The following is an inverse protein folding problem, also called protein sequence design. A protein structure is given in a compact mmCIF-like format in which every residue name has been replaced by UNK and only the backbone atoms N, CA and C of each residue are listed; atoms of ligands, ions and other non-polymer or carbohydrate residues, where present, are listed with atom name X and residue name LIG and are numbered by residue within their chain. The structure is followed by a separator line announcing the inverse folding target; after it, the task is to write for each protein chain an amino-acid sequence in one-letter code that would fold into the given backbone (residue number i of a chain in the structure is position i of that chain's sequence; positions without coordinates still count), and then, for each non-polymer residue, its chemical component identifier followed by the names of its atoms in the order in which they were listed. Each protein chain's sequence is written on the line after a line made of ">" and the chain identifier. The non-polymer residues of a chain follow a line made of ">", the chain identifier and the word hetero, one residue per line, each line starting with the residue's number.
data_IF_240732656779
#
_entry.id   IF_240732656779
#
_cell.length_a   1.000
_cell.length_b   1.000
_cell.length_c   1.000
_cell.angle_alpha   90.00
_cell.angle_beta   90.00
_cell.angle_gamma   90.00
#
_symmetry.space_group_name_H-M   'P 1'
#
loop_
_entity.id
_entity.type
_entity.pdbx_description
1 polymer ?
#
# COMPACT_ATOMS: atom_id res chain seq x y z
N UNK A 1 12.84 21.25 0.55
CA UNK A 1 11.78 21.59 -0.35
C UNK A 1 11.80 21.04 -1.60
N UNK A 2 11.24 20.93 -2.43
CA UNK A 2 11.11 20.29 -3.68
C UNK A 2 11.63 21.03 -4.62
N UNK A 3 11.02 22.22 -4.79
CA UNK A 3 11.09 22.92 -5.21
C UNK A 3 12.90 23.98 -5.54
N UNK A 4 13.04 23.64 -3.92
CA UNK A 4 14.69 24.58 -3.40
C UNK A 4 15.73 23.65 -4.59
N UNK A 5 15.29 22.18 -4.14
CA UNK A 5 16.88 21.08 -4.46
C UNK A 5 16.14 20.61 -6.29
N UNK A 6 14.95 21.09 -6.70
CA UNK A 6 14.66 20.59 -8.31
C UNK A 6 15.59 21.96 -8.55
N UNK A 7 15.61 23.72 -8.04
CA UNK A 7 16.31 24.42 -8.92
C UNK A 7 17.58 24.57 -8.73
N UNK A 8 18.05 23.91 -7.33
CA UNK A 8 19.58 23.20 -7.29
C UNK A 8 20.21 22.69 -8.51
N UNK A 9 19.18 21.84 -8.38
CA UNK A 9 19.73 20.43 -9.47
C UNK A 9 19.70 20.93 -10.97
N UNK A 10 18.68 21.52 -11.39
CA UNK A 10 19.16 22.24 -12.66
C UNK A 10 19.99 23.59 -13.06
N UNK A 11 20.44 24.13 -11.79
CA UNK A 11 21.50 25.07 -11.18
C UNK A 11 22.65 24.06 -11.75
N UNK A 12 22.68 23.05 -11.28
CA UNK A 12 24.22 22.26 -11.48
C UNK A 12 24.42 21.27 -12.06
N UNK A 13 23.03 21.30 -13.40
CA UNK A 13 22.99 20.49 -14.93
C UNK A 13 22.69 19.06 -14.56
N UNK A 14 22.14 18.47 -13.03
CA UNK A 14 21.65 17.68 -12.90
C UNK A 14 20.14 17.12 -13.57
N UNK A 15 19.50 18.39 -13.78
CA UNK A 15 18.13 18.01 -13.93
C UNK A 15 18.13 18.97 -15.28
N UNK A 16 17.19 18.41 -16.43
CA UNK A 16 17.23 18.62 -17.68
C UNK A 16 15.72 19.10 -17.74
N UNK A 17 15.72 20.51 -18.38
CA UNK A 17 14.43 21.56 -18.57
C UNK A 17 13.61 20.34 -20.00
N UNK A 18 12.60 19.54 -19.76
CA UNK A 18 11.66 19.23 -20.47
C UNK A 18 10.74 19.68 -21.02
N UNK A 19 10.07 20.98 -20.85
CA UNK A 19 9.28 21.89 -21.16
C UNK A 19 8.39 21.83 -20.27
N UNK A 20 7.02 22.61 -20.09
CA UNK A 20 6.24 23.01 -18.94
C UNK A 20 4.67 22.08 -19.18
N UNK A 21 4.10 21.63 -20.70
CA UNK A 21 3.49 20.89 -20.67
C UNK A 21 3.66 20.05 -22.24
N UNK A 22 2.86 18.93 -21.39
CA UNK A 22 2.94 17.53 -22.68
C UNK A 22 1.58 17.13 -23.06
N UNK A 23 1.23 16.34 -23.93
CA UNK A 23 0.49 15.74 -24.33
C UNK A 23 0.35 14.23 -23.67
N UNK A 24 -0.40 14.02 -22.55
CA UNK A 24 -0.26 12.72 -22.11
C UNK A 24 0.26 11.48 -23.22
N UNK A 25 1.14 10.12 -22.81
CA UNK A 25 1.48 9.29 -23.57
C UNK A 25 0.37 8.56 -23.48
N UNK A 26 0.38 8.01 -25.39
CA UNK A 26 -0.88 7.17 -25.85
C UNK A 26 -0.88 5.90 -24.91
N UNK A 27 -2.16 5.52 -24.06
CA UNK A 27 -2.68 4.79 -23.30
C UNK A 27 -3.08 3.50 -24.48
N UNK A 28 -2.86 3.36 -25.69
CA UNK A 28 -3.06 2.25 -26.61
C UNK A 28 -2.39 1.14 -26.53
N UNK A 29 -1.17 0.96 -26.29
CA UNK A 29 -0.04 0.00 -25.79
C UNK A 29 -0.48 -0.87 -24.69
N UNK A 30 -1.46 -0.38 -23.70
CA UNK A 30 -1.44 -1.04 -22.57
C UNK A 30 -2.96 -1.51 -22.37
N UNK A 31 -3.76 -0.26 -22.81
CA UNK A 31 -5.02 -0.64 -22.69
C UNK A 31 -5.51 -1.45 -23.07
N UNK A 32 -6.06 -3.11 -22.24
CA UNK A 32 -6.68 -3.92 -23.11
C UNK A 32 -5.60 -5.20 -23.28
N UNK A 33 -4.13 -5.02 -23.43
CA UNK A 33 -3.30 -5.75 -23.36
C UNK A 33 -2.73 -6.81 -22.11
N UNK A 34 -3.76 -6.99 -21.14
CA UNK A 34 -3.17 -8.13 -19.92
C UNK A 34 -3.38 -9.84 -20.79
N UNK A 35 -2.31 -9.74 -20.12
CA UNK A 35 -1.61 -10.94 -20.31
C UNK A 35 -2.11 -12.51 -19.68
N UNK A 36 -3.89 -12.56 -19.83
CA UNK A 36 -4.45 -13.29 -18.87
C UNK A 36 -4.22 -14.94 -19.25
N UNK A 37 -3.64 -15.30 -20.30
CA UNK A 37 -2.55 -16.69 -21.26
C UNK A 37 -1.62 -16.50 -19.80
N UNK A 38 -0.73 -16.28 -19.72
CA UNK A 38 0.62 -15.62 -19.24
C UNK A 38 0.58 -15.86 -17.78
N UNK A 39 -0.97 -15.56 -16.91
CA UNK A 39 -0.84 -15.56 -15.66
C UNK A 39 -1.14 -16.60 -15.15
N UNK A 40 -1.58 -17.68 -16.16
CA UNK A 40 -2.20 -19.07 -15.43
C UNK A 40 -0.66 -19.89 -15.39
N UNK A 41 0.59 -19.44 -15.78
CA UNK A 41 1.62 -20.21 -15.59
C UNK A 41 2.13 -20.31 -13.93
N UNK A 42 2.69 -21.31 -13.61
CA UNK A 42 2.93 -21.58 -12.45
C UNK A 42 4.04 -20.84 -11.91
N UNK A 43 4.88 -20.65 -12.63
CA UNK A 43 6.27 -19.92 -12.09
C UNK A 43 5.54 -18.37 -12.05
N UNK A 44 4.29 -17.65 -12.76
CA UNK A 44 3.47 -16.45 -11.80
C UNK A 44 2.69 -16.64 -11.00
N UNK A 45 2.26 -18.10 -11.35
CA UNK A 45 1.02 -18.12 -9.69
C UNK A 45 1.55 -17.94 -8.42
N UNK A 46 2.56 -17.78 -8.33
CA UNK A 46 3.63 -17.77 -6.78
C UNK A 46 3.57 -16.12 -6.40
N UNK A 47 3.77 -15.61 -7.95
CA UNK A 47 3.66 -14.01 -7.93
C UNK A 47 3.10 -13.54 -7.55
N UNK A 48 1.67 -13.76 -7.76
CA UNK A 48 0.59 -13.29 -8.32
C UNK A 48 -0.26 -13.43 -7.17
N UNK A 49 0.07 -14.57 -6.68
CA UNK A 49 -0.28 -14.87 -4.75
C UNK A 49 0.00 -14.00 -3.99
N UNK A 50 1.71 -13.70 -3.89
CA UNK A 50 1.76 -13.25 -2.96
C UNK A 50 1.72 -11.41 -3.37
N UNK A 51 1.52 -10.78 -4.73
CA UNK A 51 1.12 -9.71 -4.98
C UNK A 51 -0.61 -9.57 -4.43
N UNK A 52 -1.08 -10.68 -4.20
CA UNK A 52 -2.74 -10.64 -4.37
C UNK A 52 -3.18 -10.57 -2.77
N UNK A 53 -1.96 -10.62 -1.96
CA UNK A 53 -2.09 -10.78 -0.71
C UNK A 53 -1.49 -9.82 -0.10
N UNK A 54 -0.56 -9.26 -0.35
CA UNK A 54 0.52 -7.71 -0.22
C UNK A 54 -0.67 -6.87 -0.74
N UNK A 55 -1.24 -7.15 -1.45
CA UNK A 55 -2.25 -5.63 -1.94
C UNK A 55 -3.97 -5.86 -1.20
N UNK A 56 -4.27 -7.17 -0.49
CA UNK A 56 -5.69 -7.20 0.13
C UNK A 56 -4.65 -6.50 1.73
N UNK A 57 -3.82 -6.51 2.35
CA UNK A 57 -3.41 -5.86 3.51
C UNK A 57 -3.09 -4.36 3.58
N UNK A 58 -2.40 -4.01 2.46
CA UNK A 58 -2.25 -2.60 1.93
C UNK A 58 -3.48 -1.71 1.72
N UNK A 59 -4.51 -2.55 0.64
CA UNK A 59 -5.57 -1.78 1.09
C UNK A 59 -6.46 -1.84 2.28
N UNK A 60 -6.33 -3.06 2.68
CA UNK A 60 -7.35 -2.77 4.15
C UNK A 60 -6.36 -2.21 5.20
N UNK A 61 -5.43 -2.53 5.45
CA UNK A 61 -4.85 -1.25 6.31
C UNK A 61 -4.72 0.17 6.49
N UNK A 62 -4.75 0.23 5.10
CA UNK A 62 -4.67 1.84 4.62
C UNK A 62 -5.86 2.32 4.77
N UNK A 63 -7.16 2.00 4.27
CA UNK A 63 -8.64 1.87 4.36
C UNK A 63 -8.91 2.45 6.21
N UNK A 64 -8.37 0.87 6.71
CA UNK A 64 -8.66 1.24 8.41
C UNK A 64 -7.60 2.39 8.97
N UNK A 65 -6.60 2.47 8.63
CA UNK A 65 -5.65 3.76 8.93
C UNK A 65 -6.08 5.04 8.45
N UNK A 66 -6.73 5.29 7.44
CA UNK A 66 -7.11 6.60 7.03
C UNK A 66 -8.52 6.74 7.64
N UNK A 67 -9.13 5.62 7.61
CA UNK A 67 -10.89 5.83 8.15
C UNK A 67 -10.13 6.36 10.19
N UNK A 68 -9.74 5.55 10.98
CA UNK A 68 -9.32 6.15 11.77
C UNK A 68 -8.67 7.44 12.04
N UNK A 69 -7.78 7.96 11.30
CA UNK A 69 -7.21 9.50 11.45
C UNK A 69 -8.52 10.11 11.01
N UNK A 70 -9.46 9.75 10.10
CA UNK A 70 -10.80 10.79 9.63
C UNK A 70 -11.90 10.81 10.78
N UNK A 71 -11.67 10.35 11.87
CA UNK A 71 -12.49 9.73 12.93
C UNK A 71 -13.78 9.16 12.75
N UNK A 72 -14.10 8.65 11.73
CA UNK A 72 -14.59 7.64 11.15
C UNK A 72 -15.09 6.21 11.53
N UNK A 73 -14.03 5.77 12.06
CA UNK A 73 -14.13 4.42 13.02
C UNK A 73 -14.93 4.39 14.10
N UNK A 74 -15.71 3.45 14.48
CA UNK A 74 -16.07 3.23 15.87
C UNK A 74 -14.91 3.12 16.60
N UNK A 75 -15.34 2.55 18.59
CA UNK A 75 -14.66 2.54 19.06
C UNK A 75 -13.96 0.85 19.11
N UNK A 76 -14.80 0.26 18.39
CA UNK A 76 -14.67 -1.56 18.18
C UNK A 76 -13.59 -1.36 16.88
N UNK A 77 -13.39 0.34 16.11
CA UNK A 77 -12.29 -0.15 14.51
C UNK A 77 -13.27 -0.27 13.89
N UNK A 78 -14.80 -0.06 13.64
CA UNK A 78 -15.50 -0.69 12.13
C UNK A 78 -16.13 1.06 12.07
N UNK A 79 -16.11 0.93 10.38
CA UNK A 79 -16.67 2.28 10.01
C UNK A 79 -17.94 1.88 9.00
N UNK A 80 -18.78 2.90 9.24
CA UNK A 80 -20.11 2.33 8.39
C UNK A 80 -19.46 1.85 6.65
N UNK A 81 -20.10 0.52 6.09
CA UNK A 81 -20.01 0.07 4.61
C UNK A 81 -18.56 -0.19 4.68
N UNK A 82 -17.50 -0.71 5.45
CA UNK A 82 -16.30 -1.81 4.87
C UNK A 82 -16.21 -2.61 4.05
N UNK A 83 -17.32 -2.99 4.21
CA UNK A 83 -17.73 -3.96 2.58
C UNK A 83 -17.53 -3.42 1.25
N UNK A 84 -18.73 -2.08 0.93
CA UNK A 84 -18.87 -1.49 -0.39
C UNK A 84 -17.30 -0.88 -0.20
N UNK A 85 -16.58 0.05 0.67
CA UNK A 85 -15.16 0.03 0.56
C UNK A 85 -14.62 -0.51 0.31
N UNK A 86 -14.12 -1.67 0.52
CA UNK A 86 -13.28 -2.57 -0.10
C UNK A 86 -13.68 -3.45 -1.68
N UNK A 87 -15.31 -3.18 -1.71
CA UNK A 87 -15.43 -3.55 -3.01
C UNK A 87 -15.43 -2.58 -4.09
N UNK A 88 -15.13 -1.58 -3.65
CA UNK A 88 -15.01 -0.14 -4.58
C UNK A 88 -13.40 -0.15 -5.05
N UNK A 89 -12.71 -0.41 -3.61
CA UNK A 89 -11.23 -0.54 -4.26
C UNK A 89 -11.00 -1.78 -4.51
N UNK A 90 -11.38 -2.62 -4.42
CA UNK A 90 -10.76 -4.44 -5.83
C UNK A 90 -11.74 -4.24 -7.33
N UNK A 91 -12.24 -2.89 -7.59
CA UNK A 91 -13.06 -2.54 -8.72
C UNK A 91 -12.11 -1.83 -9.17
N UNK A 92 -12.00 -0.63 -8.47
CA UNK A 92 -10.54 0.25 -8.77
C UNK A 92 -9.69 0.03 -9.44
N UNK A 93 -9.14 -1.20 -8.49
CA UNK A 93 -7.83 -2.06 -8.56
C UNK A 93 -7.87 -2.68 -10.10
N UNK A 94 -8.62 -3.63 -9.76
CA UNK A 94 -9.18 -4.50 -11.71
C UNK A 94 -9.18 -3.25 -12.48
N UNK A 95 -9.86 -2.49 -12.65
CA UNK A 95 -10.05 -1.37 -13.71
C UNK A 95 -9.04 -0.64 -14.09
N UNK A 96 -7.56 -0.32 -12.78
CA UNK A 96 -6.38 0.43 -13.01
C UNK A 96 -5.66 -0.67 -13.66
N UNK A 97 -5.54 -2.25 -13.49
CA UNK A 97 -4.73 -2.94 -14.06
C UNK A 97 -5.44 -3.08 -15.38
N UNK A 98 -6.45 -2.97 -16.35
CA UNK A 98 -6.94 -3.47 -17.09
C UNK A 98 -6.33 -2.12 -18.07
N UNK A 99 -6.14 -1.10 -17.53
CA UNK A 99 -5.79 0.36 -18.40
C UNK A 99 -4.87 0.40 -18.24
N UNK A 100 -3.79 -0.61 -17.66
CA UNK A 100 -2.06 -0.64 -17.76
C UNK A 100 -1.39 -0.10 -16.41
N UNK A 101 -2.02 0.41 -15.58
CA UNK A 101 -1.28 0.94 -14.35
C UNK A 101 -0.99 -0.15 -13.43
N UNK A 102 -0.46 0.13 -12.23
CA UNK A 102 -0.86 -0.53 -11.06
C UNK A 102 -2.04 -0.59 -10.40
N UNK A 103 -1.80 -1.67 -9.25
CA UNK A 103 -3.39 -1.72 -8.63
C UNK A 103 -3.62 -0.46 -7.98
N UNK A 104 -4.74 0.46 -8.18
CA UNK A 104 -5.51 1.24 -7.87
C UNK A 104 -5.84 0.93 -6.45
N UNK A 105 -5.20 2.13 -5.34
CA UNK A 105 -5.89 1.46 -4.02
C UNK A 105 -5.74 3.01 -3.58
N UNK A 106 -6.53 3.32 -1.91
CA UNK A 106 -6.56 4.16 -0.98
C UNK A 106 -4.97 4.30 -0.70
N UNK A 107 -4.76 5.71 -1.03
CA UNK A 107 -2.75 6.15 -0.21
C UNK A 107 -3.23 6.53 1.37
N UNK A 108 -2.77 5.86 1.90
CA UNK A 108 -1.96 6.35 3.17
C UNK A 108 -1.56 7.94 3.36
N UNK A 109 -1.07 8.45 2.67
CA UNK A 109 -0.96 9.58 2.47
C UNK A 109 -2.25 10.65 2.55
N UNK A 110 -3.01 10.05 2.27
CA UNK A 110 -4.43 10.62 2.36
C UNK A 110 -4.99 11.17 4.03
N UNK A 111 -4.10 10.63 4.47
CA UNK A 111 -4.42 10.92 6.02
C UNK A 111 -4.03 12.54 6.64
N UNK A 112 -2.77 13.01 5.25
CA UNK A 112 -2.30 14.22 5.87
C UNK A 112 -3.43 15.38 4.99
N UNK A 113 -4.49 14.84 3.92
CA UNK A 113 -5.56 15.64 4.00
C UNK A 113 -6.76 15.51 4.50
N UNK A 114 -6.71 14.35 5.37
CA UNK A 114 -7.84 14.32 6.72
C UNK A 114 -7.11 14.98 7.88
N UNK A 115 -6.13 14.75 8.21
CA UNK A 115 -5.85 15.85 9.02
C UNK A 115 -6.06 17.57 9.09
N UNK A 116 -5.70 18.30 7.74
CA UNK A 116 -6.45 19.66 7.47
C UNK A 116 -7.51 19.61 7.66
N UNK A 117 -8.60 18.47 7.36
CA UNK A 117 -9.75 18.72 7.49
C UNK A 117 -10.79 18.30 5.77
N UNK A 118 -10.03 17.41 5.17
CA UNK A 118 -10.78 16.38 3.79
C UNK A 118 -10.98 15.10 4.33
N UNK A 119 -12.54 15.29 4.68
CA UNK A 119 -13.08 14.06 5.53
C UNK A 119 -14.22 13.66 4.52
N UNK A 120 -14.12 14.38 3.72
CA UNK A 120 -15.54 14.12 2.90
C UNK A 120 -15.38 13.57 1.36
N UNK A 121 -16.08 12.83 0.84
CA UNK A 121 -15.88 12.14 -1.43
C UNK A 121 -15.34 12.95 -1.97
N UNK A 122 -15.63 14.47 -1.70
CA UNK A 122 -16.04 15.40 -2.44
C UNK A 122 -14.13 16.07 -3.18
N UNK A 123 -13.78 15.66 -1.30
CA UNK A 123 -11.98 15.80 -1.35
C UNK A 123 -11.59 14.64 -2.42
N UNK A 124 -11.80 13.96 -2.42
CA UNK A 124 -11.04 12.53 -3.34
C UNK A 124 -11.35 12.98 -4.57
N UNK A 125 -12.60 13.19 -4.88
CA UNK A 125 -13.47 13.99 -6.35
C UNK A 125 -12.33 15.17 -7.17
N UNK A 126 -12.12 16.13 -6.20
CA UNK A 126 -11.65 16.91 -6.81
C UNK A 126 -9.92 16.80 -6.30
N UNK A 127 -9.38 16.38 -5.47
CA UNK A 127 -8.07 15.54 -6.00
C UNK A 127 -8.14 14.87 -7.36
N UNK A 128 -8.75 14.02 -7.24
CA UNK A 128 -8.67 12.80 -8.81
C UNK A 128 -9.01 13.74 -10.13
N UNK A 129 -9.89 15.23 -10.13
CA UNK A 129 -9.92 15.53 -11.25
C UNK A 129 -8.49 16.51 -11.45
N UNK A 130 -7.76 17.30 -10.26
CA UNK A 130 -6.47 17.83 -10.49
C UNK A 130 -5.51 17.01 -11.01
N UNK A 131 -5.32 15.57 -10.47
CA UNK A 131 -4.26 14.84 -10.90
C UNK A 131 -4.61 14.64 -12.01
N UNK A 132 -5.70 14.73 -12.81
CA UNK A 132 -6.08 14.39 -14.20
C UNK A 132 -5.80 15.56 -14.77
N UNK A 133 -5.85 16.65 -14.58
CA UNK A 133 -5.19 18.17 -14.90
C UNK A 133 -3.90 18.00 -14.79
N UNK A 134 -2.71 17.35 -14.01
CA UNK A 134 -1.48 17.55 -13.52
C UNK A 134 -0.92 16.68 -14.87
N UNK A 135 -1.82 15.64 -15.68
CA UNK A 135 -1.11 14.40 -16.45
C UNK A 135 -0.55 15.27 -17.56
N UNK A 136 -1.02 16.39 -17.70
CA UNK A 136 -0.63 17.67 -18.89
C UNK A 136 0.82 18.59 -18.35
N UNK A 137 0.64 18.42 -16.92
CA UNK A 137 2.40 18.77 -16.52
C UNK A 137 3.16 17.67 -16.49
N UNK A 138 3.38 16.51 -16.45
CA UNK A 138 4.31 15.40 -16.59
C UNK A 138 5.68 16.24 -16.99
N UNK A 139 6.11 17.09 -17.89
CA UNK A 139 7.47 17.27 -18.06
C UNK A 139 7.42 17.69 -16.53
N UNK A 140 6.96 18.59 -15.61
CA UNK A 140 7.76 18.99 -14.92
C UNK A 140 8.14 18.05 -13.58
N UNK A 141 6.81 17.21 -13.84
CA UNK A 141 7.15 15.76 -12.84
C UNK A 141 8.42 15.05 -12.80
N UNK A 142 8.90 15.31 -14.32
CA UNK A 142 9.86 14.43 -14.60
C UNK A 142 11.20 14.78 -14.05
N UNK A 143 11.45 16.29 -14.10
CA UNK A 143 12.44 17.25 -13.45
C UNK A 143 12.36 17.14 -12.33
N UNK A 144 12.06 16.82 -11.14
CA UNK A 144 11.60 16.20 -10.26
C UNK A 144 12.97 15.35 -9.68
N UNK A 145 14.50 16.11 -9.03
CA UNK A 145 15.31 14.21 -8.89
C UNK A 145 14.65 13.62 -7.86
N UNK A 146 14.97 12.23 -8.12
CA UNK A 146 14.53 11.27 -6.80
C UNK A 146 14.54 11.63 -5.36
N UNK A 147 15.90 12.35 -5.07
CA UNK A 147 16.36 13.07 -3.56
C UNK A 147 15.61 13.59 -3.46
N UNK A 148 14.85 14.79 -4.29
CA UNK A 148 13.93 15.89 -3.68
C UNK A 148 12.60 15.40 -3.12
N UNK A 149 12.11 14.06 -3.53
CA UNK A 149 11.33 13.53 -2.43
C UNK A 149 11.33 12.65 -1.58
N UNK A 150 12.46 12.35 -1.64
CA UNK A 150 13.04 11.83 -0.10
C UNK A 150 12.87 11.84 0.95
N UNK A 151 12.50 13.37 1.20
CA UNK A 151 12.31 13.94 2.43
C UNK A 151 10.64 13.65 3.33
N UNK A 152 9.85 13.76 1.95
CA UNK A 152 8.91 14.13 1.85
C UNK A 152 7.93 12.08 2.24
N UNK A 153 8.61 11.39 1.47
CA UNK A 153 8.88 10.02 2.21
C UNK A 153 9.49 9.55 3.57
N UNK A 154 10.46 10.20 3.86
CA UNK A 154 10.38 9.85 5.00
C UNK A 154 9.54 10.42 6.24
N UNK A 155 9.01 11.94 5.95
CA UNK A 155 7.82 12.25 6.73
C UNK A 155 6.83 11.30 7.02
N UNK A 156 6.25 10.80 5.49
CA UNK A 156 5.23 10.07 5.49
C UNK A 156 5.47 8.70 6.41
N UNK A 157 6.67 8.40 5.89
CA UNK A 157 7.21 7.06 6.85
C UNK A 157 6.96 7.02 8.23
N UNK A 158 7.56 8.49 8.89
CA UNK A 158 7.38 8.74 10.53
C UNK A 158 5.99 8.49 10.61
N UNK A 159 5.25 9.64 9.75
CA UNK A 159 3.20 9.61 10.64
C UNK A 159 3.10 8.01 10.34
N UNK A 160 3.32 7.30 9.52
CA UNK A 160 2.54 5.82 9.25
C UNK A 160 3.35 5.00 10.39
N UNK A 161 4.37 5.19 10.99
CA UNK A 161 4.90 4.45 12.08
C UNK A 161 4.26 5.13 13.58
N UNK A 162 3.68 5.92 13.64
CA UNK A 162 2.45 6.36 14.67
C UNK A 162 1.24 5.33 15.29
N UNK A 163 1.06 4.62 14.07
CA UNK A 163 0.35 3.67 14.03
C UNK A 163 0.85 2.55 14.41
N UNK A 164 1.75 2.06 15.04
CA UNK A 164 2.70 1.05 15.75
C UNK A 164 2.44 1.39 17.33
N UNK A 165 2.20 2.60 17.52
CA UNK A 165 1.81 3.20 19.14
C UNK A 165 0.19 2.33 19.61
N UNK A 166 -0.49 2.49 18.67
CA UNK A 166 -1.76 1.32 19.44
C UNK A 166 -1.56 0.11 18.99
N UNK A 167 -0.77 -0.65 18.73
CA UNK A 167 -0.39 -2.19 19.29
C UNK A 167 0.03 -2.35 20.80
N UNK A 168 -1.50 -3.26 21.40
CA UNK A 168 -1.43 -3.14 22.84
C UNK A 168 0.10 -4.02 22.98
N UNK A 169 1.41 -3.32 23.33
CA UNK A 169 2.38 -4.07 23.49
C UNK A 169 2.58 -4.50 25.12
N UNK A 170 1.59 -4.81 25.82
CA UNK A 170 1.55 -5.45 26.91
C UNK A 170 1.57 -6.63 26.99
N UNK A 171 0.98 -6.62 25.91
CA UNK A 171 0.43 -8.80 25.09
C UNK A 171 1.22 -9.14 24.44
N UNK A 172 2.55 -9.95 24.88
CA UNK A 172 3.20 -10.45 23.62
C UNK A 172 2.62 -11.77 22.38
N UNK A 173 1.49 -11.87 22.93
CA UNK A 173 1.18 -12.13 21.57
C UNK A 173 0.21 -11.54 20.50
N UNK A 174 -0.13 -9.99 21.01
CA UNK A 174 -0.02 -9.28 20.00
C UNK A 174 1.72 -8.23 19.11
N UNK A 175 2.16 -8.60 20.62
CA UNK A 175 3.45 -7.19 20.06
C UNK A 175 4.39 -7.87 19.52
N UNK A 176 4.73 -9.15 19.69
CA UNK A 176 5.83 -10.14 19.61
C UNK A 176 5.52 -10.13 17.67
N UNK A 177 4.27 -10.71 17.07
CA UNK A 177 4.09 -10.36 15.73
C UNK A 177 3.97 -9.35 15.28
N UNK A 178 3.63 -7.98 16.10
CA UNK A 178 3.84 -6.69 15.04
C UNK A 178 4.81 -6.08 15.12
N UNK A 179 6.14 -6.46 16.35
CA UNK A 179 7.72 -6.35 16.26
C UNK A 179 8.04 -7.29 14.80
N UNK A 180 8.00 -8.43 14.69
CA UNK A 180 8.56 -9.22 13.45
C UNK A 180 8.15 -8.73 12.39
N UNK A 181 6.75 -8.27 12.05
CA UNK A 181 6.13 -7.48 10.50
C UNK A 181 6.77 -6.64 10.69
N UNK A 182 7.37 -5.36 11.58
CA UNK A 182 7.92 -4.75 11.22
C UNK A 182 9.44 -3.86 10.56
N UNK A 183 9.62 -5.25 11.47
CA UNK A 183 11.28 -5.49 11.57
C UNK A 183 11.69 -6.22 9.82
N UNK A 184 10.91 -7.57 9.85
CA UNK A 184 11.49 -8.50 8.36
C UNK A 184 11.11 -7.81 7.22
N UNK A 185 10.27 -6.79 7.09
CA UNK A 185 9.87 -5.78 5.81
C UNK A 185 10.97 -5.56 5.33
N UNK A 186 11.70 -4.55 6.27
CA UNK A 186 12.89 -3.81 5.47
C UNK A 186 13.88 -4.82 5.35
N UNK A 187 14.30 -6.05 6.59
CA UNK A 187 15.52 -6.87 6.36
C UNK A 187 15.28 -7.79 5.18
N UNK A 188 13.98 -8.43 5.00
CA UNK A 188 13.56 -9.04 3.81
C UNK A 188 13.64 -8.37 2.30
N UNK A 189 13.85 -7.32 2.62
CA UNK A 189 13.59 -6.53 1.68
C UNK A 189 12.10 -6.69 0.78
N UNK A 190 11.11 -7.72 1.44
CA UNK A 190 9.99 -7.52 0.99
C UNK A 190 9.08 -7.66 1.91
N UNK A 191 8.02 -7.19 1.42
CA UNK A 191 6.63 -6.63 2.05
C UNK A 191 6.10 -7.80 2.52
N UNK A 192 5.80 -8.94 1.15
CA UNK A 192 5.56 -9.90 1.17
C UNK A 192 6.22 -11.04 2.41
N UNK A 193 7.43 -11.08 2.51
CA UNK A 193 7.77 -11.59 3.68
C UNK A 193 7.82 -11.55 5.30
N UNK A 194 7.52 -10.20 5.49
CA UNK A 194 7.52 -9.42 6.81
C UNK A 194 5.93 -10.07 7.06
N UNK A 195 5.01 -9.75 6.10
CA UNK A 195 3.58 -9.49 6.85
C UNK A 195 3.35 -11.27 6.80
N UNK A 196 4.16 -12.25 5.66
CA UNK A 196 3.76 -14.10 5.84
C UNK A 196 4.51 -14.22 7.36
N UNK A 197 6.05 -13.98 8.23
CA UNK A 197 6.08 -13.99 9.14
C UNK A 197 5.60 -13.40 10.44
N UNK A 198 4.83 -12.51 9.77
CA UNK A 198 3.63 -11.66 11.01
C UNK A 198 2.46 -12.62 11.24
N UNK A 199 1.88 -12.91 10.36
CA UNK A 199 1.01 -13.71 10.14
C UNK A 199 1.19 -15.60 11.22
N UNK A 200 2.26 -15.53 10.75
CA UNK A 200 2.86 -17.27 11.08
C UNK A 200 2.90 -16.63 12.50
N UNK A 201 4.09 -15.91 12.78
CA UNK A 201 4.10 -15.72 14.48
C UNK A 201 3.30 -15.17 15.46
N UNK A 202 2.15 -14.80 14.75
CA UNK A 202 0.78 -14.29 15.63
C UNK A 202 0.00 -15.82 15.75
N UNK A 203 -0.15 -16.64 15.05
CA UNK A 203 -0.49 -17.84 14.89
C UNK A 203 0.08 -18.89 15.87
N UNK A 204 1.04 -18.83 16.00
CA UNK A 204 2.43 -19.77 16.76
C UNK A 204 2.29 -18.97 18.47
N UNK A 205 1.80 -17.69 18.53
CA UNK A 205 2.04 -17.70 19.83
C UNK A 205 0.49 -17.96 20.95
N UNK A 206 -0.49 -17.40 19.77
CA UNK A 206 -1.59 -17.13 20.33
C UNK A 206 -2.14 -19.00 20.25
N UNK A 207 -2.03 -19.93 19.82
CA UNK A 207 -2.11 -21.15 19.65
C UNK A 207 -0.88 -21.86 21.17
N UNK A 208 0.54 -21.43 21.07
CA UNK A 208 1.31 -21.57 21.95
C UNK A 208 1.10 -21.08 23.68
N UNK A 209 0.31 -20.10 23.75
CA UNK A 209 -0.78 -19.50 24.82
C UNK A 209 -2.15 -19.88 25.41
N UNK A 210 -2.80 -21.05 24.07
CA UNK A 210 -4.14 -21.72 24.62
C UNK A 210 -4.91 -20.37 24.28
N UNK A 211 -4.98 -19.56 23.39
CA UNK A 211 -5.84 -18.65 23.33
C UNK A 211 -6.31 -18.97 22.06
N UNK A 212 -6.80 -19.85 21.41
CA UNK A 212 -7.54 -20.01 20.52
C UNK A 212 -8.86 -19.43 19.58
N UNK A 213 -9.43 -19.06 20.95
CA UNK A 213 -10.33 -18.20 20.77
C UNK A 213 -10.30 -17.08 20.32
N UNK A 214 -9.27 -16.28 20.28
CA UNK A 214 -8.56 -15.51 19.25
C UNK A 214 -8.20 -15.21 17.80
N UNK A 215 -8.16 -16.51 17.77
CA UNK A 215 -7.89 -16.42 16.28
C UNK A 215 -9.27 -16.85 15.07
N UNK A 216 -9.17 -16.12 14.47
CA UNK A 216 -10.49 -16.05 13.33
C UNK A 216 -9.56 -16.98 12.39
N UNK A 217 -10.41 -18.03 11.54
CA UNK A 217 -10.43 -18.76 10.54
C UNK A 217 -9.58 -18.56 9.76
N UNK A 218 -9.89 -17.16 9.23
CA UNK A 218 -8.97 -16.08 8.30
C UNK A 218 -8.10 -16.58 8.85
N UNK A 219 -7.23 -15.90 9.63
CA UNK A 219 -5.91 -15.51 10.01
C UNK A 219 -4.93 -16.82 9.90
N UNK A 220 -5.66 -18.05 10.17
CA UNK A 220 -5.43 -19.52 10.08
C UNK A 220 -5.00 -19.70 9.31
N UNK A 221 -5.91 -19.86 7.74
CA UNK A 221 -6.02 -19.83 6.62
C UNK A 221 -4.90 -18.97 5.52
N UNK A 222 -4.76 -18.09 5.87
CA UNK A 222 -3.82 -17.20 5.55
C UNK A 222 -2.45 -17.70 6.38
N UNK A 223 -2.33 -17.26 7.72
CA UNK A 223 -1.01 -18.02 7.83
C UNK A 223 -0.22 -19.23 7.38
N UNK A 224 -1.69 -20.54 6.97
CA UNK A 224 -0.93 -21.65 6.40
C UNK A 224 -0.83 -21.24 4.80
N UNK A 225 -1.72 -20.17 4.21
CA UNK A 225 -1.09 -19.67 2.51
C UNK A 225 0.25 -19.51 2.61
N UNK A 226 1.07 -18.15 3.58
CA UNK A 226 2.20 -18.21 3.71
C UNK A 226 3.03 -19.22 4.01
N UNK A 227 2.87 -20.05 5.15
CA UNK A 227 3.71 -21.30 5.05
C UNK A 227 3.61 -22.26 3.77
N UNK A 228 2.94 -22.69 3.14
CA UNK A 228 3.29 -23.36 1.71
C UNK A 228 3.87 -22.33 1.18
N UNK A 229 3.54 -20.74 0.75
CA UNK A 229 4.67 -20.27 -0.28
C UNK A 229 5.93 -20.39 -0.02
N UNK A 230 6.39 -20.20 1.71
CA UNK A 230 7.89 -20.40 1.87
C UNK A 230 8.15 -21.56 1.34
N UNK A 231 7.60 -22.55 1.96
CA UNK A 231 7.87 -24.30 1.56
C UNK A 231 7.88 -24.83 0.02
N UNK A 232 7.01 -24.31 -0.33
CA UNK A 232 6.80 -24.57 -2.14
C UNK A 232 7.41 -23.83 -3.15
N UNK A 233 7.77 -22.59 -2.89
CA UNK A 233 7.92 -21.30 -3.83
C UNK A 233 9.24 -20.95 -3.50
N UNK A 234 9.42 -20.61 -2.51
CA UNK A 234 10.96 -20.37 -1.80
C UNK A 234 12.10 -21.09 -1.43
N UNK A 235 11.34 -22.08 -1.76
CA UNK A 235 12.44 -23.68 -0.86
C UNK A 235 12.98 -24.11 -2.09
N UNK A 236 13.00 -23.86 -3.57
CA UNK A 236 13.05 -24.34 -4.77
C UNK A 236 13.80 -23.22 -5.51
#
# INVERSE_FOLDING_TARGET
>A
SIIVTTLLGWMMGDVHYNGIVSAPPSVTSVVGHVDLAGSFNLGLAGVIFSFMLVNLFDSSGTLIGVTDKAGLADEKGKFPRMKQALFVDSISSVTGAFVGTSSVTAYIESSSGVSVGGRTGLTAVVVGILFLLVIFLSPLAGMVPPYAAAGALIYVGVLMTSSLARVNWQDLTESVPAFITAVMMPFSFSITEGIALGFISYCVMKIGTGRLRDLSPCVVIVALLFVLKIVFIDGH
#
